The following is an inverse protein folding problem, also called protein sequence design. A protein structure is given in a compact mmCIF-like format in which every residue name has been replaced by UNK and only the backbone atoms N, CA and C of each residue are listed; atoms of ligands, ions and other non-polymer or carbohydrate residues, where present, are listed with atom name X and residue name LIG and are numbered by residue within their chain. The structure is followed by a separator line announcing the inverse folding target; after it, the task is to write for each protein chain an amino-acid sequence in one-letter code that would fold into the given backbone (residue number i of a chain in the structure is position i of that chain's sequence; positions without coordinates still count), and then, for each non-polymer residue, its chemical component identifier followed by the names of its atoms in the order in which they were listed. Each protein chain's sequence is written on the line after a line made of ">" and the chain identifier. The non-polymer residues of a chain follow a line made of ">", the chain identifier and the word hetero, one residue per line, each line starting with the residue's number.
data_IF_145294491107
#
_entry.id   IF_145294491107
#
_cell.length_a   1.000
_cell.length_b   1.000
_cell.length_c   1.000
_cell.angle_alpha   90.00
_cell.angle_beta   90.00
_cell.angle_gamma   90.00
#
_symmetry.space_group_name_H-M   'P 1'
#
loop_
_entity.id
_entity.type
_entity.pdbx_description
1 polymer ?
#
# COMPACT_ATOMS: atom_id res chain seq x y z
N UNK A 1 7.06 3.11 -16.41
CA UNK A 1 7.48 3.80 -15.69
C UNK A 1 8.42 3.68 -14.12
N UNK A 2 9.85 3.88 -14.74
CA UNK A 2 10.34 2.97 -13.18
C UNK A 2 10.33 3.42 -12.16
N UNK A 3 10.23 2.65 -10.77
CA UNK A 3 9.64 3.69 -9.73
C UNK A 3 11.46 3.91 -9.11
N UNK A 4 11.44 5.05 -8.48
CA UNK A 4 12.53 5.27 -7.48
C UNK A 4 13.49 4.36 -6.88
N UNK A 5 14.36 4.69 -6.76
CA UNK A 5 15.49 3.51 -6.34
C UNK A 5 15.24 3.68 -4.96
N UNK A 6 14.94 4.53 -4.26
CA UNK A 6 15.20 4.76 -3.25
C UNK A 6 14.33 4.47 -2.62
N UNK A 7 13.24 3.50 -3.26
CA UNK A 7 12.16 2.65 -2.79
C UNK A 7 12.53 0.79 -2.63
N UNK A 8 14.22 0.53 -1.92
CA UNK A 8 14.59 -0.37 -2.09
C UNK A 8 14.63 -0.83 -1.27
N UNK A 9 13.91 -2.23 -0.73
CA UNK A 9 13.50 -3.29 -1.70
C UNK A 9 12.33 -2.96 -1.55
N UNK A 10 11.87 -3.11 -3.12
CA UNK A 10 11.01 -2.53 -4.26
C UNK A 10 9.37 -3.17 -3.49
N UNK A 11 8.39 -2.73 -2.77
CA UNK A 11 7.39 -3.34 -2.49
C UNK A 11 6.32 -3.54 -3.73
N UNK A 12 5.77 -5.02 -4.26
CA UNK A 12 5.53 -5.22 -5.44
C UNK A 12 4.18 -4.32 -5.40
N UNK A 13 3.78 -3.51 -4.52
CA UNK A 13 2.02 -2.89 -4.68
C UNK A 13 2.56 -1.78 -4.96
N UNK A 14 3.90 -1.33 -5.23
CA UNK A 14 3.99 -0.12 -5.85
C UNK A 14 3.81 -0.25 -7.14
N UNK A 15 4.27 -1.40 -8.10
CA UNK A 15 3.85 -1.86 -9.61
C UNK A 15 2.52 -1.77 -9.74
N UNK A 16 1.83 -2.82 -8.94
CA UNK A 16 0.38 -2.83 -8.84
C UNK A 16 -0.10 -1.22 -9.16
N UNK A 17 0.46 -0.73 -8.41
CA UNK A 17 -0.17 0.63 -8.36
C UNK A 17 -0.07 2.03 -9.80
N UNK A 18 1.17 1.35 -10.41
CA UNK A 18 1.27 2.00 -11.85
C UNK A 18 0.08 1.15 -12.77
N UNK A 19 0.04 -0.46 -12.89
CA UNK A 19 -0.59 -0.55 -13.71
C UNK A 19 -1.94 -0.76 -13.51
N UNK A 20 -2.68 -0.21 -12.27
CA UNK A 20 -4.00 0.27 -11.81
C UNK A 20 -4.40 1.31 -12.35
N UNK A 21 -2.95 2.26 -12.17
CA UNK A 21 -2.81 3.53 -12.52
C UNK A 21 -3.48 3.92 -14.61
N UNK A 22 -2.89 2.68 -14.96
CA UNK A 22 -3.10 3.04 -16.24
C UNK A 22 -4.35 2.68 -16.80
N UNK A 23 -4.93 1.65 -16.09
CA UNK A 23 -6.26 1.40 -16.01
C UNK A 23 -7.37 2.59 -16.20
N UNK A 24 -7.03 3.31 -14.82
CA UNK A 24 -7.56 4.92 -14.49
C UNK A 24 -7.51 5.70 -16.00
N UNK A 25 -6.64 5.78 -16.45
CA UNK A 25 -6.25 6.62 -17.43
C UNK A 25 -6.68 6.49 -18.47
N UNK A 26 -7.08 5.14 -18.83
CA UNK A 26 -7.27 4.47 -19.88
C UNK A 26 -9.41 5.14 -20.23
N UNK A 27 -9.86 5.04 -18.89
CA UNK A 27 -10.95 4.88 -18.20
C UNK A 27 -11.28 6.62 -18.51
N UNK A 28 -10.49 7.46 -19.07
CA UNK A 28 -10.45 8.85 -19.13
C UNK A 28 -10.70 9.13 -20.47
N UNK A 29 -10.62 8.74 -21.54
CA UNK A 29 -11.03 8.55 -22.78
C UNK A 29 -12.36 7.45 -22.81
N UNK A 30 -12.94 6.55 -22.68
CA UNK A 30 -14.02 5.95 -22.23
C UNK A 30 -15.34 6.98 -21.95
N UNK A 31 -15.25 7.91 -20.46
CA UNK A 31 -16.04 8.49 -20.10
C UNK A 31 -16.17 9.94 -20.88
N UNK A 32 -15.28 10.58 -21.55
CA UNK A 32 -14.93 11.48 -22.52
C UNK A 32 -15.89 11.12 -23.94
N UNK A 33 -15.67 9.58 -24.14
CA UNK A 33 -16.38 8.98 -25.81
C UNK A 33 -18.08 9.27 -25.01
N UNK A 34 -18.34 8.17 -24.45
CA UNK A 34 -19.72 8.02 -23.78
C UNK A 34 -20.03 9.57 -23.78
N UNK A 35 -19.57 10.66 -23.14
CA UNK A 35 -20.01 12.22 -22.99
C UNK A 35 -20.21 12.78 -23.99
N UNK A 36 -19.49 12.47 -25.26
CA UNK A 36 -18.85 13.58 -26.42
C UNK A 36 -19.60 13.14 -27.37
N UNK A 37 -19.50 11.66 -27.54
CA UNK A 37 -19.63 10.57 -28.92
C UNK A 37 -20.51 9.88 -28.78
N UNK A 38 -21.56 9.89 -27.85
CA UNK A 38 -23.02 8.78 -27.73
C UNK A 38 -24.10 9.67 -27.73
N UNK A 39 -25.14 8.86 -26.77
CA UNK A 39 -26.25 9.88 -26.41
C UNK A 39 -26.48 10.35 -25.75
N UNK A 40 -25.61 10.87 -24.59
CA UNK A 40 -25.44 11.46 -23.82
C UNK A 40 -26.64 12.76 -23.46
N UNK A 41 -26.27 13.42 -24.67
CA UNK A 41 -26.63 14.97 -24.71
C UNK A 41 -28.37 14.66 -24.53
N UNK A 42 -28.62 13.24 -24.82
CA UNK A 42 -30.25 13.26 -24.85
C UNK A 42 -30.68 13.57 -22.88
N UNK A 43 -29.56 13.22 -22.00
CA UNK A 43 -29.94 14.10 -20.77
C UNK A 43 -30.31 15.31 -20.25
N UNK A 44 -29.90 15.79 -21.29
CA UNK A 44 -30.24 17.46 -21.13
C UNK A 44 -31.71 18.13 -21.62
N UNK A 45 -32.37 16.70 -21.96
CA UNK A 45 -33.65 17.10 -22.07
C UNK A 45 -34.57 16.39 -21.02
N UNK A 46 -34.13 16.26 -19.81
CA UNK A 46 -34.31 15.47 -18.51
C UNK A 46 -34.88 17.01 -17.58
N UNK A 47 -35.64 16.56 -16.98
CA UNK A 47 -35.81 17.41 -15.82
C UNK A 47 -34.83 17.65 -15.18
N UNK A 48 -34.41 18.84 -14.50
CA UNK A 48 -33.61 19.20 -13.41
C UNK A 48 -33.33 18.08 -12.50
N UNK A 49 -34.40 17.93 -11.99
CA UNK A 49 -34.05 16.80 -10.87
C UNK A 49 -33.64 15.45 -11.12
N UNK A 50 -33.98 15.21 -12.11
CA UNK A 50 -34.05 13.81 -13.29
C UNK A 50 -32.33 13.58 -13.66
N UNK A 51 -32.04 14.70 -14.61
CA UNK A 51 -30.48 14.75 -14.95
C UNK A 51 -29.86 14.74 -13.97
N UNK A 52 -29.39 15.30 -13.01
CA UNK A 52 -28.74 15.42 -11.75
C UNK A 52 -28.19 14.40 -11.52
N UNK A 53 -28.90 13.09 -10.63
CA UNK A 53 -27.84 12.24 -10.87
C UNK A 53 -26.86 11.23 -11.48
N UNK A 54 -27.63 11.62 -12.89
CA UNK A 54 -26.90 10.93 -14.35
C UNK A 54 -25.73 12.03 -14.18
N UNK A 55 -25.66 12.93 -14.23
CA UNK A 55 -24.24 14.35 -14.72
C UNK A 55 -23.94 13.67 -13.57
N UNK A 56 -24.20 13.73 -11.97
CA UNK A 56 -23.11 13.58 -11.33
C UNK A 56 -22.17 12.32 -11.68
N UNK A 57 -22.88 10.92 -12.24
CA UNK A 57 -22.13 10.10 -12.04
C UNK A 57 -20.96 10.12 -13.80
N UNK A 58 -21.46 11.51 -14.67
CA UNK A 58 -20.34 11.39 -15.35
C UNK A 58 -19.21 11.94 -14.95
N UNK A 59 -19.79 13.26 -13.96
CA UNK A 59 -18.49 13.96 -13.76
C UNK A 59 -17.99 13.19 -12.13
N UNK A 60 -18.38 12.33 -11.30
CA UNK A 60 -17.31 11.75 -10.88
C UNK A 60 -16.41 10.87 -10.88
N UNK A 61 -17.27 9.95 -12.02
CA UNK A 61 -16.36 8.87 -13.16
C UNK A 61 -14.95 9.62 -13.65
N UNK A 62 -15.45 10.39 -14.38
CA UNK A 62 -14.17 11.37 -14.99
C UNK A 62 -12.83 11.80 -14.00
N UNK A 63 -13.26 12.37 -12.91
CA UNK A 63 -12.83 12.72 -11.45
C UNK A 63 -12.09 11.46 -11.04
N UNK A 64 -12.27 10.31 -10.92
CA UNK A 64 -11.63 9.47 -10.52
C UNK A 64 -10.50 8.37 -11.38
N UNK A 65 -11.37 8.66 -12.52
CA UNK A 65 -10.09 8.12 -13.16
C UNK A 65 -8.88 9.02 -13.76
N UNK A 66 -9.20 10.70 -13.42
CA UNK A 66 -8.15 11.07 -12.92
C UNK A 66 -7.19 11.33 -12.04
N UNK A 67 -7.45 10.13 -11.04
CA UNK A 67 -6.96 9.71 -10.03
C UNK A 67 -5.69 8.82 -10.42
N UNK A 68 -5.27 8.40 -11.84
CA UNK A 68 -4.63 7.81 -12.01
C UNK A 68 -3.12 8.70 -11.91
N UNK A 69 -3.11 9.97 -12.02
CA UNK A 69 -1.65 10.65 -11.77
C UNK A 69 -1.44 10.80 -9.96
N UNK A 70 -2.45 10.70 -9.25
CA UNK A 70 -2.33 11.08 -7.94
C UNK A 70 -1.86 9.27 -7.80
N UNK A 71 -1.89 8.50 -8.51
CA UNK A 71 -1.62 7.00 -7.87
C UNK A 71 0.14 6.63 -8.59
N UNK A 72 0.50 7.57 -9.28
CA UNK A 72 1.84 7.99 -9.96
C UNK A 72 2.95 8.62 -9.26
N UNK A 73 2.01 9.79 -8.30
CA UNK A 73 3.17 10.66 -7.65
C UNK A 73 3.91 10.10 -6.51
N UNK A 74 3.51 8.82 -5.87
CA UNK A 74 4.88 8.68 -5.65
C UNK A 74 6.08 8.16 -6.04
N UNK A 75 6.61 8.39 -7.25
CA UNK A 75 7.92 8.59 -8.39
C UNK A 75 8.35 9.85 -8.04
N UNK A 76 8.03 11.42 -7.61
CA UNK A 76 7.92 12.49 -7.73
C UNK A 76 8.35 13.29 -6.72
N UNK A 77 9.58 13.18 -6.11
CA UNK A 77 10.00 13.37 -4.72
C UNK A 77 9.45 14.92 -4.62
N UNK A 78 9.32 15.33 -5.46
CA UNK A 78 8.96 17.01 -5.30
C UNK A 78 7.43 17.36 -4.90
N UNK A 79 6.51 16.14 -4.99
CA UNK A 79 5.34 16.03 -4.80
C UNK A 79 5.57 15.59 -3.33
N UNK A 80 6.12 14.38 -3.23
CA UNK A 80 5.86 13.36 -2.38
C UNK A 80 7.22 12.98 -1.81
N UNK A 81 8.00 13.39 -1.08
CA UNK A 81 9.51 13.10 -0.55
C UNK A 81 9.82 11.52 -0.51
N UNK A 82 8.90 11.17 0.80
CA UNK A 82 8.49 9.78 1.22
C UNK A 82 7.54 8.95 1.17
N UNK A 83 7.20 7.90 1.22
CA UNK A 83 6.12 6.72 1.28
C UNK A 83 5.10 7.59 2.37
N UNK A 84 5.48 7.62 3.06
CA UNK A 84 4.95 8.30 4.22
C UNK A 84 3.79 9.33 3.65
N UNK A 85 4.95 10.29 2.95
CA UNK A 85 3.82 11.57 2.90
C UNK A 85 3.18 11.64 1.59
N UNK A 86 3.23 10.35 0.40
CA UNK A 86 2.10 9.77 -0.48
C UNK A 86 1.12 9.29 0.01
N UNK A 87 1.39 8.34 1.88
CA UNK A 87 0.60 7.34 2.03
C UNK A 87 -0.65 8.25 2.57
N UNK A 88 -0.47 9.41 2.90
CA UNK A 88 -1.19 10.59 3.53
C UNK A 88 -1.56 11.68 3.23
N UNK A 89 -1.06 11.90 1.54
CA UNK A 89 -1.90 12.92 1.28
C UNK A 89 -3.48 13.01 0.93
N UNK A 90 -3.94 13.78 0.20
CA UNK A 90 -5.89 13.79 0.60
C UNK A 90 -6.34 12.44 -0.27
N UNK A 91 -5.96 12.51 -0.96
CA UNK A 91 -6.49 11.76 -2.03
C UNK A 91 -6.73 10.22 -2.04
N UNK A 92 -5.02 9.59 -1.38
CA UNK A 92 -4.53 8.43 -1.03
C UNK A 92 -5.22 7.83 0.47
N UNK A 93 -5.40 9.22 1.40
CA UNK A 93 -5.42 8.67 2.76
C UNK A 93 -7.47 8.79 2.48
N UNK A 94 -7.85 9.28 1.70
CA UNK A 94 -9.43 8.65 1.43
C UNK A 94 -9.75 7.58 0.82
N UNK A 95 -8.72 6.90 -0.35
CA UNK A 95 -8.91 5.53 -0.63
C UNK A 95 -8.45 4.63 0.63
N UNK A 96 -7.40 5.26 1.40
CA UNK A 96 -7.14 3.60 2.29
C UNK A 96 -7.94 3.70 3.22
N UNK A 97 -9.32 4.65 3.91
CA UNK A 97 -10.03 5.24 5.19
C UNK A 97 -11.27 4.43 4.10
N UNK A 98 -11.40 3.76 3.21
CA UNK A 98 -12.82 3.72 2.67
C UNK A 98 -13.97 4.85 2.48
N UNK A 99 -13.08 5.80 2.53
CA UNK A 99 -14.39 6.75 2.21
C UNK A 99 -15.00 7.26 0.75
N UNK A 100 -13.88 7.14 0.10
CA UNK A 100 -14.41 7.19 -1.43
C UNK A 100 -14.87 5.79 -1.57
N UNK A 101 -14.83 4.89 -1.23
CA UNK A 101 -15.81 3.40 -1.71
C UNK A 101 -17.38 4.14 -1.25
N UNK A 102 -16.96 4.08 0.01
CA UNK A 102 -18.70 4.69 0.46
C UNK A 102 -19.36 5.67 -0.43
N UNK A 103 -18.79 7.09 -0.70
CA UNK A 103 -19.52 8.21 -1.42
C UNK A 103 -20.06 7.63 -2.92
N UNK A 104 -18.86 6.93 -3.28
CA UNK A 104 -18.97 6.52 -4.79
C UNK A 104 -20.71 5.22 -4.76
N UNK A 105 -19.98 4.30 -4.02
CA UNK A 105 -21.48 3.53 -3.69
C UNK A 105 -22.84 4.38 -3.41
N UNK A 106 -23.11 5.01 -2.67
CA UNK A 106 -23.82 6.08 -2.79
C UNK A 106 -24.35 6.70 -4.11
N UNK A 107 -23.52 7.57 -4.85
CA UNK A 107 -23.87 8.08 -5.64
C UNK A 107 -24.14 7.41 -7.17
N UNK A 108 -23.44 6.00 -7.00
CA UNK A 108 -24.25 4.86 -7.93
C UNK A 108 -25.29 4.45 -7.61
N UNK A 109 -25.72 4.37 -6.00
CA UNK A 109 -27.21 3.65 -6.24
C UNK A 109 -28.19 5.07 -6.50
N UNK A 110 -27.57 5.82 -6.01
CA UNK A 110 -28.74 6.69 -6.37
C UNK A 110 -28.79 7.19 -8.26
N UNK A 111 -27.71 7.54 -8.86
CA UNK A 111 -27.98 7.00 -10.23
C UNK A 111 -28.77 6.18 -10.67
N UNK A 112 -28.63 4.57 -10.01
CA UNK A 112 -29.06 3.21 -10.55
C UNK A 112 -30.68 3.84 -10.30
N UNK A 113 -31.41 4.02 -9.33
CA UNK A 113 -32.63 4.08 -8.41
C UNK A 113 -33.27 5.09 -9.45
N UNK A 114 -32.64 6.47 -10.07
CA UNK A 114 -33.09 7.02 -10.94
C UNK A 114 -33.54 6.62 -12.30
N UNK A 115 -32.62 5.61 -13.06
CA UNK A 115 -32.88 4.97 -13.82
C UNK A 115 -34.02 3.64 -13.85
N UNK A 116 -33.77 3.42 -12.46
CA UNK A 116 -35.25 2.62 -12.22
C UNK A 116 -36.27 3.29 -12.74
N UNK A 117 -36.91 4.64 -11.80
CA UNK A 117 -37.70 5.39 -11.51
C UNK A 117 -38.19 5.76 -13.03
N UNK A 118 -36.81 6.31 -13.73
CA UNK A 118 -37.27 6.86 -15.05
C UNK A 118 -37.74 6.18 -16.79
N UNK A 119 -37.17 4.13 -16.47
CA UNK A 119 -38.26 3.48 -17.04
C UNK A 119 -39.05 2.77 -16.10
N UNK A 120 -39.68 3.13 -15.68
CA UNK A 120 -41.40 2.92 -14.94
C UNK A 120 -42.41 3.42 -15.22
N UNK A 121 -41.85 4.98 -15.18
CA UNK A 121 -42.45 6.42 -15.85
C UNK A 121 -42.19 6.15 -17.44
N UNK A 122 -41.81 5.18 -17.99
CA UNK A 122 -42.00 4.69 -19.54
C UNK A 122 -40.74 6.26 -20.29
N UNK A 123 -39.65 7.02 -19.55
CA UNK A 123 -39.24 7.38 -19.79
C UNK A 123 -37.74 6.62 -20.23
N UNK A 124 -37.03 7.33 -22.01
CA UNK A 124 -36.22 6.72 -22.26
C UNK A 124 -35.00 7.55 -21.23
N UNK A 125 -33.97 6.39 -21.22
CA UNK A 125 -32.46 6.55 -20.77
C UNK A 125 -31.79 6.03 -21.48
N UNK A 126 -30.60 7.24 -22.00
CA UNK A 126 -29.40 7.25 -23.25
C UNK A 126 -28.63 5.99 -22.36
N UNK A 127 -28.29 5.04 -23.80
CA UNK A 127 -27.30 4.10 -23.36
C UNK A 127 -26.46 4.37 -22.90
N UNK A 128 -25.70 5.64 -23.16
CA UNK A 128 -24.57 6.27 -22.76
C UNK A 128 -24.55 5.70 -21.30
N UNK A 129 -25.57 6.03 -20.66
CA UNK A 129 -25.96 6.81 -19.18
C UNK A 129 -25.87 5.04 -18.79
N UNK A 130 -26.18 3.48 -19.55
CA UNK A 130 -26.47 2.38 -18.78
C UNK A 130 -24.62 1.94 -19.17
N UNK A 131 -23.97 2.35 -20.04
CA UNK A 131 -22.69 1.95 -20.32
C UNK A 131 -21.50 2.83 -18.93
N UNK A 132 -22.20 3.83 -18.57
CA UNK A 132 -21.27 4.75 -17.73
C UNK A 132 -21.91 4.01 -16.26
N UNK A 133 -22.89 3.77 -16.14
CA UNK A 133 -23.06 3.08 -14.97
C UNK A 133 -22.32 1.72 -14.66
N UNK A 134 -21.98 1.04 -15.55
CA UNK A 134 -21.36 -0.55 -15.66
C UNK A 134 -19.80 0.12 -15.85
N UNK A 135 -18.94 1.40 -15.97
CA UNK A 135 -17.83 1.59 -15.78
C UNK A 135 -17.82 2.16 -14.71
N UNK A 136 -18.39 2.71 -14.06
CA UNK A 136 -18.06 3.07 -12.57
C UNK A 136 -18.16 1.89 -11.45
N UNK A 137 -19.03 1.17 -11.56
CA UNK A 137 -19.02 -0.17 -10.82
C UNK A 137 -17.45 -0.70 -11.02
N UNK A 138 -16.97 -0.79 -12.32
CA UNK A 138 -15.24 -1.30 -12.41
C UNK A 138 -14.58 -0.38 -11.81
N UNK A 139 -14.52 0.73 -11.77
CA UNK A 139 -14.07 1.81 -11.24
C UNK A 139 -13.84 1.59 -9.27
N UNK A 140 -15.16 1.38 -9.08
CA UNK A 140 -15.51 1.23 -7.34
C UNK A 140 -14.29 -0.05 -7.02
N UNK A 141 -14.85 -1.41 -7.87
CA UNK A 141 -14.16 -2.15 -7.58
C UNK A 141 -12.53 -2.33 -8.00
N UNK A 142 -12.30 -1.51 -8.83
CA UNK A 142 -10.88 -1.02 -9.35
C UNK A 142 -10.18 -0.24 -7.58
N UNK A 143 -10.73 0.72 -7.28
CA UNK A 143 -10.56 1.24 -6.08
C UNK A 143 -10.32 0.40 -4.66
N UNK A 144 -11.41 -0.34 -4.67
CA UNK A 144 -11.42 -1.49 -3.43
C UNK A 144 -9.85 -2.38 -4.00
N UNK A 145 -9.38 -2.42 -4.63
CA UNK A 145 -7.91 -3.58 -4.51
C UNK A 145 -7.03 -2.54 -4.67
N UNK A 146 -6.80 -1.10 -5.39
CA UNK A 146 -5.90 0.12 -4.70
C UNK A 146 -5.88 0.03 -3.41
N UNK A 147 -6.89 0.25 -2.83
CA UNK A 147 -7.07 0.65 -1.20
C UNK A 147 -6.22 -0.82 -0.49
N UNK A 148 -6.26 -2.13 -1.17
CA UNK A 148 -5.98 -2.93 -0.17
C UNK A 148 -4.50 -3.32 -0.42
N UNK A 149 -3.38 -2.67 -1.77
CA UNK A 149 -2.31 -2.61 -2.34
C UNK A 149 -1.92 -1.12 -0.98
N UNK A 150 -2.39 -0.15 -1.37
CA UNK A 150 -1.95 1.02 -0.09
C UNK A 150 -2.10 0.67 1.12
N UNK A 151 -3.37 0.15 1.83
CA UNK A 151 -3.10 -0.69 3.22
C UNK A 151 -1.66 -1.66 3.14
N UNK A 152 -1.49 -2.73 2.28
CA UNK A 152 -0.31 -3.18 2.22
C UNK A 152 1.06 -2.69 2.54
N UNK A 153 1.20 -1.24 1.99
CA UNK A 153 2.60 -0.62 1.73
C UNK A 153 2.60 0.43 3.01
N UNK A 154 1.45 0.17 4.01
CA UNK A 154 1.83 0.22 5.62
C UNK A 154 2.36 -0.34 6.05
N UNK A 155 2.30 -1.54 5.88
CA UNK A 155 3.46 -2.84 6.01
C UNK A 155 4.51 -2.71 5.57
N UNK A 156 5.14 -2.51 4.92
CA UNK A 156 6.63 -2.38 4.20
C UNK A 156 7.51 -2.12 5.20
N UNK A 157 8.41 -2.53 5.21
CA UNK A 157 9.75 -2.14 6.16
C UNK A 157 10.01 -0.53 5.68
N UNK A 158 10.31 -0.05 4.32
CA UNK A 158 10.42 1.69 3.89
C UNK A 158 9.45 2.37 4.89
N UNK A 159 7.94 1.65 4.60
CA UNK A 159 7.07 2.85 5.75
C UNK A 159 7.33 2.73 7.11
N UNK A 160 8.04 1.71 7.89
CA UNK A 160 8.27 1.39 9.38
C UNK A 160 9.24 2.49 9.65
N UNK A 161 10.19 2.08 8.71
CA UNK A 161 11.69 3.11 8.87
C UNK A 161 10.95 4.55 8.69
N UNK A 162 10.30 4.94 7.69
CA UNK A 162 10.38 6.42 7.86
C UNK A 162 9.63 7.06 8.90
N UNK A 163 8.88 5.68 9.47
CA UNK A 163 7.48 6.25 10.42
C UNK A 163 8.57 6.72 12.19
N UNK A 164 9.65 5.63 12.30
CA UNK A 164 9.77 5.40 13.77
C UNK A 164 9.30 4.78 14.23
N UNK A 165 8.60 3.58 13.31
CA UNK A 165 7.97 2.79 14.24
C UNK A 165 8.89 1.44 14.04
N UNK A 166 9.51 1.46 15.30
CA UNK A 166 10.85 0.41 15.73
C UNK A 166 10.61 -0.32 14.92
N UNK A 167 11.44 -0.93 13.99
CA UNK A 167 11.88 -2.09 13.47
C UNK A 167 12.94 -2.67 14.39
N UNK A 168 12.42 -3.17 15.29
CA UNK A 168 13.03 -4.30 15.73
C UNK A 168 12.41 -5.64 14.39
N UNK A 169 13.30 -5.85 13.66
CA UNK A 169 12.95 -6.74 12.92
C UNK A 169 12.63 -7.67 14.07
N UNK A 170 11.49 -8.34 13.79
CA UNK A 170 11.07 -9.55 14.75
C UNK A 170 12.72 -10.50 14.93
N UNK A 171 13.36 -10.76 13.84
CA UNK A 171 14.33 -10.78 14.04
C UNK A 171 15.90 -9.92 14.95
N UNK A 172 15.45 -8.80 15.40
CA UNK A 172 16.30 -8.27 16.41
C UNK A 172 15.42 -8.37 17.70
N UNK A 173 14.25 -8.49 17.79
CA UNK A 173 13.68 -8.97 18.85
C UNK A 173 14.32 -10.36 19.10
N UNK A 174 13.86 -11.20 18.57
CA UNK A 174 14.78 -12.46 18.84
C UNK A 174 15.87 -12.63 18.91
N UNK A 175 17.11 -11.82 18.39
CA UNK A 175 18.35 -12.02 19.07
C UNK A 175 18.87 -11.24 20.13
N UNK A 176 17.90 -10.04 20.70
CA UNK A 176 17.70 -9.57 21.84
C UNK A 176 17.21 -10.31 23.23
N UNK A 177 16.59 -11.43 22.79
CA UNK A 177 15.77 -12.35 23.54
C UNK A 177 16.58 -13.28 23.92
N UNK A 178 17.04 -14.21 22.57
CA UNK A 178 17.89 -14.67 22.75
C UNK A 178 19.43 -14.76 23.79
N UNK A 179 19.99 -13.58 23.70
CA UNK A 179 20.75 -13.00 24.42
C UNK A 179 20.98 -12.54 25.84
N UNK A 180 19.73 -12.00 25.75
CA UNK A 180 19.08 -12.24 27.47
C UNK A 180 18.95 -13.07 28.29
N UNK A 181 18.02 -14.47 27.48
CA UNK A 181 17.86 -15.51 27.94
C UNK A 181 19.25 -15.98 28.50
N UNK A 182 20.29 -15.56 27.32
CA UNK A 182 21.78 -16.60 27.58
C UNK A 182 22.40 -15.86 28.80
N UNK A 183 22.37 -14.52 28.81
CA UNK A 183 22.88 -13.71 30.39
C UNK A 183 22.35 -14.24 31.66
N UNK A 184 20.92 -14.19 31.24
CA UNK A 184 20.43 -14.70 32.56
C UNK A 184 20.69 -16.20 33.43
N UNK A 185 20.92 -16.86 32.34
CA UNK A 185 21.79 -18.54 32.28
C UNK A 185 22.64 -18.13 33.21
N UNK A 186 23.58 -17.12 32.73
CA UNK A 186 24.88 -17.12 33.29
C UNK A 186 24.73 -16.47 35.58
N UNK A 187 23.70 -15.92 35.07
CA UNK A 187 23.52 -15.18 36.59
C UNK A 187 23.17 -16.49 37.80
N UNK A 188 22.27 -17.36 36.88
CA UNK A 188 20.64 -18.52 37.64
C UNK A 188 21.90 -19.53 38.00
N UNK A 189 23.36 -19.78 36.79
CA UNK A 189 23.91 -20.85 37.22
C UNK A 189 25.58 -20.41 37.63
N UNK A 190 25.93 -19.39 38.34
CA UNK A 190 27.16 -19.10 38.81
C UNK A 190 28.28 -20.10 38.88
N UNK A 191 27.53 -21.30 39.65
CA UNK A 191 28.46 -22.51 40.03
C UNK A 191 29.15 -22.66 38.52
N UNK A 192 28.48 -22.89 37.68
CA UNK A 192 28.73 -23.09 36.07
C UNK A 192 29.79 -22.68 35.26
N UNK A 193 29.19 -21.32 35.30
CA UNK A 193 29.89 -20.22 33.74
C UNK A 193 30.99 -19.71 34.79
N UNK A 194 31.06 -19.26 36.25
CA UNK A 194 32.57 -18.90 36.95
C UNK A 194 33.72 -19.28 36.17
N UNK A 195 33.77 -19.80 36.10
CA UNK A 195 35.00 -21.12 35.40
C UNK A 195 35.35 -20.36 34.05
N UNK A 196 34.16 -19.88 33.37
CA UNK A 196 34.26 -19.48 32.12
C UNK A 196 35.34 -17.92 31.55
N UNK A 197 35.69 -17.85 30.92
CA UNK A 197 35.75 -16.43 30.10
C UNK A 197 35.35 -15.90 29.43
N UNK A 198 35.88 -14.37 29.01
CA UNK A 198 34.84 -13.60 27.87
C UNK A 198 34.55 -14.57 26.52
N UNK A 199 35.52 -15.41 26.20
CA UNK A 199 35.47 -15.64 24.84
C UNK A 199 34.60 -17.33 24.92
N UNK A 200 34.79 -17.80 26.26
CA UNK A 200 33.85 -19.01 26.41
C UNK A 200 32.16 -18.77 26.68
N UNK A 201 31.53 -17.29 27.01
CA UNK A 201 30.72 -16.43 27.46
C UNK A 201 30.16 -16.05 25.93
N UNK A 202 30.57 -15.77 25.33
CA UNK A 202 30.80 -15.27 23.91
C UNK A 202 30.29 -16.28 22.99
N UNK A 203 30.70 -17.70 23.15
CA UNK A 203 30.80 -18.85 22.11
C UNK A 203 29.67 -19.48 23.07
N UNK A 204 29.03 -19.44 24.15
CA UNK A 204 27.74 -19.87 24.56
C UNK A 204 26.67 -19.01 23.67
N UNK A 205 26.65 -17.53 23.90
CA UNK A 205 25.54 -16.90 23.18
C UNK A 205 25.63 -16.54 21.41
N UNK A 206 26.66 -17.07 20.89
CA UNK A 206 27.04 -17.65 19.29
C UNK A 206 25.76 -19.06 19.40
N UNK A 207 26.30 -19.90 20.11
CA UNK A 207 25.40 -21.60 20.33
C UNK A 207 23.74 -20.75 20.15
N UNK A 208 23.63 -19.94 21.08
CA UNK A 208 22.52 -19.52 21.53
C UNK A 208 21.48 -18.93 20.06
N UNK A 209 22.22 -18.43 19.62
CA UNK A 209 21.94 -17.56 18.30
C UNK A 209 21.89 -18.09 17.03
N UNK A 210 22.86 -19.57 17.27
CA UNK A 210 22.59 -20.56 15.68
C UNK A 210 21.32 -21.24 15.83
N UNK A 211 20.62 -21.35 17.40
CA UNK A 211 19.44 -22.01 17.51
C UNK A 211 18.19 -21.72 16.58
N UNK A 212 18.91 -20.45 15.79
CA UNK A 212 17.70 -19.84 15.23
C UNK A 212 17.54 -19.25 13.72
N UNK A 213 16.58 -20.50 13.31
CA UNK A 213 16.34 -20.84 11.70
C UNK A 213 17.23 -19.72 10.84
N UNK A 214 16.96 -18.06 11.25
CA UNK A 214 16.73 -17.43 10.11
C UNK A 214 18.07 -16.22 10.33
N UNK A 215 18.95 -16.71 11.61
CA UNK A 215 19.68 -15.89 11.74
C UNK A 215 20.95 -16.32 11.83
N UNK A 216 22.39 -15.76 10.95
CA UNK A 216 23.43 -16.11 11.23
C UNK A 216 24.12 -15.24 12.31
N UNK A 217 24.93 -15.85 13.08
CA UNK A 217 25.65 -15.47 14.04
C UNK A 217 27.33 -15.58 13.83
N UNK A 218 28.29 -14.54 13.98
CA UNK A 218 29.61 -14.97 13.61
C UNK A 218 29.94 -14.44 14.85
N UNK A 219 31.19 -15.06 15.62
CA UNK A 219 31.86 -14.45 16.21
C UNK A 219 33.43 -13.48 16.06
N UNK A 220 33.71 -12.97 16.74
CA UNK A 220 35.54 -12.30 16.36
C UNK A 220 35.05 -11.89 14.70
N UNK A 221 34.54 -11.07 14.23
CA UNK A 221 34.40 -10.45 12.97
C UNK A 221 35.72 -9.46 12.91
N UNK A 222 36.18 -9.33 11.69
CA UNK A 222 36.54 -8.30 11.34
C UNK A 222 36.53 -7.45 10.40
N UNK A 223 36.30 -6.04 10.16
CA UNK A 223 36.45 -4.87 9.56
C UNK A 223 37.23 -4.57 9.00
N UNK A 224 37.21 -3.38 7.79
CA UNK A 224 38.13 -2.25 7.86
C UNK A 224 37.99 -0.88 9.04
N UNK A 225 36.86 -0.78 9.98
CA UNK A 225 36.88 -0.15 11.01
C UNK A 225 37.19 -1.21 12.27
N UNK A 226 37.43 -2.19 12.87
CA UNK A 226 37.55 -2.20 13.68
C UNK A 226 37.27 -3.76 13.86
N UNK A 227 37.20 -4.38 15.26
CA UNK A 227 36.91 -6.02 15.54
C UNK A 227 35.57 -5.76 15.84
N UNK A 228 34.65 -6.54 15.64
CA UNK A 228 33.28 -6.65 16.41
C UNK A 228 32.76 -8.09 17.02
N UNK A 229 33.09 -8.26 18.26
CA UNK A 229 33.07 -9.47 19.27
C UNK A 229 31.76 -10.59 18.98
N UNK A 230 30.69 -10.19 18.23
CA UNK A 230 29.36 -10.87 18.14
C UNK A 230 28.37 -9.92 16.41
N UNK A 231 28.55 -10.41 15.66
CA UNK A 231 27.81 -9.95 14.42
C UNK A 231 26.79 -11.17 14.17
N UNK A 232 25.89 -10.60 14.52
CA UNK A 232 24.10 -11.73 14.08
C UNK A 232 23.49 -10.75 13.47
N UNK A 233 22.74 -11.21 12.38
CA UNK A 233 21.50 -10.66 11.33
C UNK A 233 21.06 -11.76 10.46
N UNK A 234 20.01 -11.02 9.69
CA UNK A 234 19.19 -12.07 9.31
C UNK A 234 19.60 -12.90 7.96
N UNK A 235 18.97 -14.14 7.65
CA UNK A 235 20.22 -14.53 6.46
C UNK A 235 19.19 -13.97 5.48
N UNK A 236 19.72 -13.40 4.42
CA UNK A 236 19.39 -12.92 3.28
C UNK A 236 19.89 -11.34 3.21
N UNK A 237 20.34 -10.63 4.42
CA UNK A 237 20.98 -9.52 4.34
C UNK A 237 22.54 -9.37 3.92
N UNK A 238 23.11 -10.44 3.46
CA UNK A 238 24.24 -10.27 3.41
C UNK A 238 25.29 -10.33 1.88
N UNK A 239 25.19 -9.11 1.45
CA UNK A 239 26.08 -8.81 0.62
C UNK A 239 27.45 -8.33 1.36
N UNK A 240 28.91 -8.97 1.20
CA UNK A 240 29.70 -9.07 1.13
C UNK A 240 30.73 -8.24 0.09
#
# INVERSE_FOLDING_TARGET
>A
MNIRPDFLPLPWQLNSLLECAKVLENNKNDWSHLKNKEDFSQVYYLDLKDRLPLEKIYATGAMVSGMSDDLRQFNYPNYYPTLTSFLQSSVINNIITGKWSDDLTSILKNAEDKVYELKENSVSVPWAIEQMLKLFKKQIELLNIIRQFLIGLKQSNIYQRENEILIGSVSVERILECINRAGKRFEDLPATYNQFGEEDLRDNILLALSGISDISAYGEVFNKVGKTDILAFENGEKNL
#
